data_IF_728312154530
#
_entry.id   IF_728312154530
#
_cell.length_a   1.000
_cell.length_b   1.000
_cell.length_c   1.000
_cell.angle_alpha   90.00
_cell.angle_beta   90.00
_cell.angle_gamma   90.00
#
_symmetry.space_group_name_H-M   'P 1'
#
loop_
_entity.id
_entity.type
_entity.pdbx_description
1 polymer ?
#
# COMPACT_ATOMS: atom_id res chain seq x y z
N UNK A 1 -55.48 -37.27 -67.49
CA UNK A 1 -56.87 -36.96 -66.78
C UNK A 1 -56.69 -37.35 -65.40
N UNK A 2 -57.61 -36.85 -64.32
CA UNK A 2 -58.12 -37.44 -63.26
C UNK A 2 -57.63 -38.42 -62.29
N UNK A 3 -56.53 -38.08 -61.29
CA UNK A 3 -57.05 -37.76 -59.93
C UNK A 3 -57.24 -38.77 -58.78
N UNK A 4 -56.77 -39.14 -58.17
CA UNK A 4 -56.88 -39.59 -56.78
C UNK A 4 -56.91 -41.20 -56.21
N UNK A 5 -56.16 -41.43 -55.05
CA UNK A 5 -56.35 -42.14 -54.40
C UNK A 5 -56.01 -41.89 -52.78
N UNK A 6 -56.42 -42.26 -51.98
CA UNK A 6 -56.66 -42.72 -50.20
C UNK A 6 -57.23 -42.90 -49.53
N UNK A 7 -57.30 -43.72 -48.68
CA UNK A 7 -57.36 -44.00 -47.12
C UNK A 7 -57.53 -45.44 -46.96
N UNK A 8 -56.54 -45.73 -45.84
CA UNK A 8 -56.99 -46.45 -44.69
C UNK A 8 -55.47 -47.01 -44.00
N UNK A 9 -55.12 -46.90 -43.06
CA UNK A 9 -54.52 -47.38 -41.77
C UNK A 9 -53.76 -48.45 -41.36
N UNK A 10 -52.55 -47.98 -40.86
CA UNK A 10 -51.80 -48.65 -39.70
C UNK A 10 -50.20 -48.71 -39.53
N UNK A 11 -50.06 -47.99 -38.58
CA UNK A 11 -50.07 -47.60 -36.94
C UNK A 11 -48.18 -47.07 -36.46
N UNK A 12 -48.47 -46.43 -35.53
CA UNK A 12 -47.47 -45.67 -34.70
C UNK A 12 -46.12 -46.19 -34.39
N UNK A 13 -45.08 -45.61 -33.88
CA UNK A 13 -45.30 -44.05 -33.20
C UNK A 13 -44.09 -43.37 -33.06
N UNK A 14 -43.93 -42.08 -32.51
CA UNK A 14 -42.84 -40.82 -32.53
C UNK A 14 -41.61 -41.18 -31.51
N UNK A 15 -40.61 -40.28 -31.59
CA UNK A 15 -40.50 -39.02 -31.08
C UNK A 15 -39.88 -37.70 -31.61
N UNK A 16 -40.99 -36.00 -31.83
CA UNK A 16 -40.68 -35.26 -30.78
C UNK A 16 -39.02 -34.80 -30.39
N UNK A 17 -39.12 -33.53 -31.24
CA UNK A 17 -38.34 -31.93 -31.24
C UNK A 17 -36.64 -32.02 -31.66
N UNK A 18 -36.33 -30.57 -31.48
CA UNK A 18 -35.22 -30.40 -32.58
C UNK A 18 -33.77 -30.58 -31.72
N UNK A 19 -32.79 -31.14 -31.46
CA UNK A 19 -31.67 -31.12 -30.81
C UNK A 19 -30.60 -29.76 -31.29
N UNK A 20 -30.34 -29.08 -29.97
CA UNK A 20 -29.67 -27.37 -30.00
C UNK A 20 -28.46 -28.26 -30.62
N UNK A 21 -27.93 -28.20 -31.71
CA UNK A 21 -26.47 -27.52 -31.87
C UNK A 21 -25.62 -27.00 -30.91
N UNK A 22 -24.82 -28.14 -30.24
CA UNK A 22 -23.47 -28.02 -29.67
C UNK A 22 -22.75 -27.78 -30.10
N UNK A 23 -22.12 -26.75 -30.10
CA UNK A 23 -20.54 -26.37 -31.16
C UNK A 23 -19.63 -26.64 -30.12
N UNK A 24 -19.02 -27.85 -30.11
CA UNK A 24 -17.84 -28.43 -29.32
C UNK A 24 -16.74 -28.01 -30.16
N UNK A 25 -16.01 -26.62 -29.62
CA UNK A 25 -14.89 -26.04 -29.97
C UNK A 25 -13.97 -27.17 -29.12
N UNK A 26 -12.63 -27.70 -30.34
CA UNK A 26 -11.69 -28.31 -29.93
C UNK A 26 -10.98 -27.80 -28.26
N UNK A 27 -10.85 -28.24 -27.66
CA UNK A 27 -9.78 -28.06 -26.54
C UNK A 27 -8.12 -27.51 -26.97
N UNK A 28 -8.13 -27.70 -27.86
CA UNK A 28 -6.93 -27.64 -28.89
C UNK A 28 -6.48 -26.32 -29.35
N UNK A 29 -7.95 -25.51 -29.42
CA UNK A 29 -7.76 -24.14 -29.76
C UNK A 29 -7.70 -22.75 -28.80
N UNK A 30 -8.66 -23.73 -27.59
CA UNK A 30 -8.08 -22.89 -26.61
C UNK A 30 -7.03 -22.52 -25.76
N UNK A 31 -6.19 -24.14 -25.53
CA UNK A 31 -5.02 -24.24 -24.99
C UNK A 31 -4.08 -23.59 -25.98
N UNK A 32 -3.93 -23.46 -27.65
CA UNK A 32 -2.94 -22.49 -28.20
C UNK A 32 -3.45 -21.31 -28.38
N UNK A 33 -4.54 -20.59 -27.62
CA UNK A 33 -4.90 -19.04 -27.13
C UNK A 33 -4.16 -18.44 -26.19
N UNK A 34 -4.50 -19.73 -25.11
CA UNK A 34 -3.41 -19.67 -23.82
C UNK A 34 -2.13 -19.65 -23.93
N UNK A 35 -1.23 -19.99 -24.74
CA UNK A 35 -0.31 -20.62 -24.41
C UNK A 35 0.33 -19.35 -25.85
N UNK A 36 -0.39 -18.78 -26.75
CA UNK A 36 -0.09 -17.28 -26.98
C UNK A 36 0.00 -16.38 -26.34
N UNK A 37 -0.88 -15.89 -26.04
CA UNK A 37 -0.97 -14.92 -24.34
C UNK A 37 0.41 -14.65 -23.62
N UNK A 38 1.14 -16.34 -23.11
CA UNK A 38 2.25 -16.45 -22.44
C UNK A 38 3.50 -16.18 -23.68
N UNK A 39 3.65 -15.64 -24.34
CA UNK A 39 4.70 -15.30 -25.07
C UNK A 39 4.81 -14.06 -25.96
N UNK A 40 3.60 -12.93 -25.22
CA UNK A 40 3.95 -11.37 -25.44
C UNK A 40 4.28 -10.68 -24.34
N UNK A 41 5.14 -11.37 -23.60
CA UNK A 41 6.00 -10.85 -22.30
C UNK A 41 7.00 -11.14 -22.26
N UNK A 42 7.94 -10.70 -23.44
CA UNK A 42 9.46 -10.66 -22.98
C UNK A 42 9.92 -9.60 -23.61
N UNK A 43 9.80 -8.77 -23.36
CA UNK A 43 10.29 -7.53 -23.78
C UNK A 43 12.01 -7.66 -23.36
N UNK A 44 13.27 -7.64 -23.94
CA UNK A 44 14.80 -7.58 -23.56
C UNK A 44 15.14 -6.50 -22.47
N UNK A 45 15.09 -6.73 -21.39
CA UNK A 45 16.14 -5.72 -20.39
C UNK A 45 17.12 -5.57 -21.12
N UNK A 46 17.34 -3.91 -21.24
CA UNK A 46 18.41 -3.59 -21.06
C UNK A 46 18.78 -2.92 -19.63
N UNK A 47 20.00 -4.29 -19.66
CA UNK A 47 19.82 -3.66 -17.78
C UNK A 47 21.55 -2.99 -17.83
N UNK A 48 21.14 -1.66 -16.87
CA UNK A 48 22.50 -1.17 -16.95
C UNK A 48 22.77 -2.26 -15.24
N UNK A 49 24.02 -2.37 -15.37
CA UNK A 49 24.83 -3.31 -14.37
C UNK A 49 24.43 -2.71 -12.96
N UNK A 50 23.41 -3.66 -11.80
CA UNK A 50 23.23 -3.41 -10.42
C UNK A 50 21.95 -3.56 -10.07
N UNK A 51 20.95 -3.48 -11.35
CA UNK A 51 19.35 -3.43 -10.87
C UNK A 51 19.07 -4.50 -10.61
N UNK A 52 19.55 -5.63 -10.71
CA UNK A 52 18.86 -7.02 -10.35
C UNK A 52 18.70 -7.35 -8.82
N UNK A 53 20.08 -7.04 -8.36
CA UNK A 53 19.54 -7.01 -6.75
C UNK A 53 18.69 -6.61 -5.77
N UNK A 54 18.56 -5.55 -6.12
CA UNK A 54 17.70 -4.30 -5.84
C UNK A 54 16.12 -4.91 -5.75
N UNK A 55 16.16 -5.27 -6.89
CA UNK A 55 14.68 -5.68 -7.50
C UNK A 55 14.32 -7.10 -6.86
N UNK A 56 15.15 -7.87 -7.00
CA UNK A 56 15.25 -8.71 -6.13
C UNK A 56 14.68 -9.33 -4.67
N UNK A 57 15.69 -8.08 -3.78
CA UNK A 57 15.45 -8.32 -2.50
C UNK A 57 14.17 -7.23 -2.38
N UNK A 58 13.62 -6.82 -3.30
CA UNK A 58 12.17 -5.62 -2.89
C UNK A 58 11.34 -6.78 -3.00
N UNK A 59 11.30 -7.42 -4.33
CA UNK A 59 10.25 -8.50 -4.04
C UNK A 59 10.27 -9.38 -2.48
N UNK A 60 11.27 -9.76 -2.21
CA UNK A 60 11.51 -10.61 -0.55
C UNK A 60 10.90 -9.93 0.11
N UNK A 61 10.82 -8.64 0.24
CA UNK A 61 10.15 -7.70 1.35
C UNK A 61 8.88 -7.59 0.98
N UNK A 62 8.50 -7.17 -0.28
CA UNK A 62 7.16 -7.34 -0.37
C UNK A 62 6.35 -8.53 0.09
N UNK A 63 7.13 -9.49 -0.24
CA UNK A 63 6.27 -10.97 -0.21
C UNK A 63 6.24 -10.52 1.52
N UNK A 64 7.45 -11.12 2.39
CA UNK A 64 7.43 -11.11 3.75
C UNK A 64 6.46 -9.70 4.08
N UNK A 65 6.20 -8.74 3.67
CA UNK A 65 4.96 -7.31 4.23
C UNK A 65 3.59 -8.10 3.78
N UNK A 66 3.41 -8.54 2.65
CA UNK A 66 2.19 -9.63 2.31
C UNK A 66 1.67 -10.75 3.27
N UNK A 67 2.43 -11.09 3.68
CA UNK A 67 2.30 -12.37 4.62
C UNK A 67 1.97 -11.59 6.22
N UNK A 68 2.77 -10.08 6.46
CA UNK A 68 2.34 -10.33 7.42
C UNK A 68 1.16 -10.24 8.94
N UNK A 69 -0.11 -9.95 7.74
CA UNK A 69 -1.09 -10.09 8.62
C UNK A 69 -1.65 -11.39 8.71
N UNK A 70 -1.09 -12.75 7.94
CA UNK A 70 -1.49 -13.79 8.31
C UNK A 70 -0.59 -14.52 9.00
N UNK A 71 0.83 -14.30 9.42
CA UNK A 71 1.47 -14.90 10.31
C UNK A 71 1.46 -13.98 11.28
N UNK A 72 0.78 -12.57 11.41
CA UNK A 72 0.78 -12.30 13.00
C UNK A 72 -0.66 -11.75 13.24
N UNK A 73 -1.93 -11.92 12.31
CA UNK A 73 -3.21 -11.42 12.48
C UNK A 73 -3.51 -9.82 13.09
N UNK A 74 -4.48 -9.66 12.80
CA UNK A 74 -5.16 -8.55 13.15
C UNK A 74 -4.25 -7.45 14.45
N UNK A 75 -3.49 -7.47 15.30
CA UNK A 75 -2.82 -7.41 16.19
C UNK A 75 -3.30 -5.54 16.43
N UNK A 76 -3.19 -4.98 15.72
CA UNK A 76 -4.05 -3.46 15.92
C UNK A 76 -5.70 -3.42 16.68
N UNK A 77 -6.36 -4.73 16.14
CA UNK A 77 -7.52 -5.31 16.95
C UNK A 77 -7.45 -4.94 18.79
N UNK A 78 -5.94 -5.55 19.00
CA UNK A 78 -6.09 -5.63 20.77
C UNK A 78 -4.89 -4.36 21.16
N UNK A 79 -5.48 -3.48 20.43
CA UNK A 79 -4.12 -2.00 20.96
C UNK A 79 -2.54 -1.92 20.36
N UNK A 80 -2.64 -3.04 19.39
CA UNK A 80 -1.20 -2.92 19.04
C UNK A 80 -0.38 -1.72 18.67
N UNK A 81 0.91 -2.01 18.73
CA UNK A 81 2.26 -1.49 18.68
C UNK A 81 2.70 -0.73 17.31
N UNK A 82 2.88 0.52 16.90
CA UNK A 82 3.39 0.97 15.73
C UNK A 82 4.48 0.48 15.40
N UNK A 83 4.82 0.63 14.01
CA UNK A 83 6.43 0.69 13.50
C UNK A 83 7.31 1.22 13.57
N UNK A 84 7.66 2.74 15.03
CA UNK A 84 8.12 3.33 15.57
C UNK A 84 8.05 2.95 16.96
N UNK A 85 8.08 2.15 17.75
CA UNK A 85 8.18 1.84 19.06
C UNK A 85 6.69 2.38 19.59
N UNK A 86 5.89 3.33 19.36
CA UNK A 86 4.61 3.90 19.61
C UNK A 86 3.51 2.89 19.61
N UNK A 87 2.37 2.89 20.89
CA UNK A 87 1.41 2.54 21.19
C UNK A 87 0.24 3.48 20.02
N UNK A 88 -0.62 2.64 19.62
CA UNK A 88 -1.91 3.40 19.14
C UNK A 88 -2.23 4.77 19.78
N UNK A 89 -2.79 4.31 21.59
CA UNK A 89 -3.05 4.96 22.39
C UNK A 89 -2.15 6.21 22.57
N UNK A 90 -0.67 6.50 22.13
CA UNK A 90 0.22 7.21 22.41
C UNK A 90 -0.14 7.79 21.12
N UNK A 91 -0.54 7.37 19.83
CA UNK A 91 -0.99 8.54 18.21
C UNK A 91 -2.38 9.30 18.31
N UNK A 92 -3.23 8.63 18.85
CA UNK A 92 -4.96 8.79 18.96
C UNK A 92 -5.48 9.09 19.82
N UNK A 93 -6.85 9.82 20.02
CA UNK A 93 -7.29 9.85 21.55
C UNK A 93 -8.86 10.06 20.56
N UNK A 94 -9.53 9.44 21.47
CA UNK A 94 -11.53 9.35 20.51
C UNK A 94 -12.23 10.86 21.37
N UNK A 95 -12.48 11.58 20.13
CA UNK A 95 -13.48 12.47 20.49
C UNK A 95 -14.86 12.40 21.10
N UNK A 96 -15.51 13.14 21.61
CA UNK A 96 -16.76 12.45 21.83
C UNK A 96 -18.08 12.62 21.25
N UNK A 97 -17.66 12.13 19.76
CA UNK A 97 -18.77 11.93 18.80
C UNK A 97 -18.27 10.40 18.14
N UNK A 98 -17.29 9.99 19.26
CA UNK A 98 -16.56 8.83 18.32
C UNK A 98 -15.38 8.82 17.95
N UNK A 99 -15.11 10.13 16.96
CA UNK A 99 -14.15 10.05 15.55
C UNK A 99 -12.61 10.06 16.57
N UNK A 100 -11.63 9.83 15.78
CA UNK A 100 -10.29 9.68 16.01
C UNK A 100 -9.71 10.35 15.62
N UNK A 101 -8.95 11.14 17.05
CA UNK A 101 -8.20 12.60 17.08
C UNK A 101 -6.56 12.42 16.70
N UNK A 102 -5.49 13.05 16.31
CA UNK A 102 -4.38 12.29 16.55
C UNK A 102 -4.40 13.63 18.29
N UNK A 103 -3.17 12.46 18.44
CA UNK A 103 -2.55 12.65 20.04
C UNK A 103 -1.64 13.71 19.44
N UNK A 104 -1.00 14.78 19.54
CA UNK A 104 0.19 15.62 18.98
C UNK A 104 0.89 16.12 20.16
N UNK A 105 2.45 14.96 20.29
CA UNK A 105 3.04 15.65 21.24
C UNK A 105 4.08 15.93 20.42
N UNK A 106 4.76 17.22 21.29
CA UNK A 106 5.80 18.31 20.80
C UNK A 106 6.98 16.86 21.18
N UNK A 107 8.00 16.93 19.52
CA UNK A 107 9.17 16.79 19.90
C UNK A 107 10.25 17.51 19.83
N UNK A 108 11.18 17.32 21.22
CA UNK A 108 12.21 17.61 21.21
C UNK A 108 13.61 17.09 21.87
N UNK A 109 14.46 17.17 20.75
CA UNK A 109 14.50 18.11 19.78
C UNK A 109 13.44 17.58 18.44
N UNK A 110 13.64 18.37 17.72
CA UNK A 110 12.97 18.29 16.63
C UNK A 110 13.19 16.87 15.39
N UNK A 111 12.51 16.15 15.00
CA UNK A 111 13.08 14.69 14.19
C UNK A 111 12.87 15.51 12.59
N UNK A 112 14.18 15.63 12.29
CA UNK A 112 14.25 15.93 10.70
C UNK A 112 14.43 14.77 9.89
N UNK A 113 13.68 15.03 8.52
CA UNK A 113 13.71 13.88 7.72
C UNK A 113 13.38 14.42 6.36
N UNK A 114 14.46 13.59 5.61
CA UNK A 114 14.45 13.46 3.88
C UNK A 114 13.03 12.93 3.53
N UNK A 115 12.05 13.22 2.79
CA UNK A 115 11.16 11.97 2.22
C UNK A 115 10.55 12.65 0.65
N UNK A 116 10.31 11.72 0.12
CA UNK A 116 10.01 11.95 -1.73
C UNK A 116 8.39 12.32 -1.24
N UNK A 117 8.03 13.63 -2.25
CA UNK A 117 6.90 13.76 -2.00
C UNK A 117 5.86 13.32 -2.96
N UNK A 118 4.43 13.09 -2.34
CA UNK A 118 3.28 12.76 -3.44
C UNK A 118 2.74 13.75 -3.69
N UNK A 119 2.59 14.44 -5.23
CA UNK A 119 1.42 15.53 -5.38
C UNK A 119 -0.10 14.96 -4.97
N UNK A 120 -0.63 15.94 -4.66
CA UNK A 120 -1.85 15.62 -4.23
C UNK A 120 -2.92 15.28 -4.85
N UNK A 121 -2.48 15.36 -6.33
CA UNK A 121 -3.28 15.07 -7.31
C UNK A 121 -3.27 13.09 -7.69
N UNK A 122 -2.10 12.97 -7.50
CA UNK A 122 -1.70 11.26 -7.04
C UNK A 122 -2.55 10.71 -5.72
N UNK A 123 -2.47 11.86 -4.78
CA UNK A 123 -2.65 11.19 -3.43
C UNK A 123 -4.03 11.30 -3.10
N UNK A 124 -4.88 11.69 -4.06
CA UNK A 124 -6.42 11.77 -3.98
C UNK A 124 -6.99 10.75 -4.43
N UNK A 125 -5.97 10.79 -6.12
CA UNK A 125 -7.05 8.83 -6.42
C UNK A 125 -7.00 7.77 -5.49
N UNK A 126 -5.60 7.78 -4.61
CA UNK A 126 -5.47 7.12 -4.16
C UNK A 126 -6.33 6.86 -2.33
N UNK A 127 -6.54 8.18 -1.98
CA UNK A 127 -7.32 8.37 -0.73
C UNK A 127 -8.11 8.39 -1.08
N UNK A 128 -9.52 8.02 -2.08
CA UNK A 128 -10.71 8.44 -2.63
C UNK A 128 -10.61 6.66 -2.63
N UNK A 129 -9.98 6.24 -3.41
CA UNK A 129 -9.85 4.17 -3.60
C UNK A 129 -10.54 4.14 -1.68
N UNK A 130 -9.16 3.80 -1.15
CA UNK A 130 -8.96 3.46 0.27
C UNK A 130 -10.63 3.86 1.16
N UNK A 131 -10.80 5.46 0.72
CA UNK A 131 -12.46 5.79 1.50
C UNK A 131 -13.18 5.22 0.99
N UNK A 132 -13.46 4.97 -0.08
CA UNK A 132 -14.81 4.53 -0.79
C UNK A 132 -15.07 2.66 -0.22
N UNK A 133 -13.76 2.25 0.18
CA UNK A 133 -13.87 0.65 0.50
C UNK A 133 -13.84 0.56 2.17
N UNK A 134 -13.03 1.46 2.70
CA UNK A 134 -13.08 1.39 4.51
C UNK A 134 -14.31 1.85 4.94
N UNK A 135 -14.50 3.47 4.16
CA UNK A 135 -15.28 4.64 5.41
C UNK A 135 -16.89 3.54 5.67
N UNK A 136 -17.28 3.04 4.78
CA UNK A 136 -18.63 2.22 4.97
C UNK A 136 -18.69 1.52 6.19
N UNK A 137 -17.72 0.96 6.90
CA UNK A 137 -17.19 -0.27 7.73
C UNK A 137 -16.61 0.23 9.06
N UNK A 138 -16.02 1.49 8.98
CA UNK A 138 -15.13 2.01 9.78
C UNK A 138 -15.64 3.42 10.24
N UNK A 139 -16.64 4.16 9.85
CA UNK A 139 -16.12 5.64 10.18
C UNK A 139 -16.03 5.91 11.12
N UNK A 140 -15.62 7.05 11.34
CA UNK A 140 -15.10 7.66 12.41
C UNK A 140 -14.07 6.83 13.20
N UNK A 141 -14.25 5.59 12.98
CA UNK A 141 -12.83 4.97 13.65
C UNK A 141 -11.69 4.32 12.96
N UNK A 142 -11.48 5.51 11.60
CA UNK A 142 -10.39 5.28 11.41
C UNK A 142 -9.43 6.55 11.15
N UNK A 143 -8.22 7.08 11.41
CA UNK A 143 -7.56 7.84 10.44
C UNK A 143 -7.13 8.57 9.39
N UNK A 144 -7.62 8.71 8.53
CA UNK A 144 -7.07 9.04 7.29
C UNK A 144 -5.98 10.02 7.02
N UNK A 145 -5.21 10.02 6.67
CA UNK A 145 -3.76 11.04 6.34
C UNK A 145 -4.01 11.94 5.92
N UNK A 146 -3.69 12.87 5.73
CA UNK A 146 -3.93 14.15 4.89
C UNK A 146 -3.42 14.02 3.37
N UNK A 147 -4.19 14.10 2.41
CA UNK A 147 -3.18 14.03 1.03
C UNK A 147 -2.69 14.75 0.71
N UNK A 148 -2.10 15.75 1.34
CA UNK A 148 -1.37 17.11 1.00
C UNK A 148 -0.03 16.65 1.58
N UNK A 149 0.05 15.31 2.53
CA UNK A 149 1.10 15.07 3.21
C UNK A 149 1.58 13.53 2.80
N UNK A 150 1.35 13.18 2.02
CA UNK A 150 1.43 11.58 1.08
C UNK A 150 2.76 11.52 0.90
N UNK A 151 3.70 10.58 1.46
CA UNK A 151 5.19 11.11 1.25
C UNK A 151 5.89 9.43 1.49
N UNK A 152 7.08 8.92 0.96
CA UNK A 152 7.86 8.23 1.29
C UNK A 152 8.99 8.36 1.93
N UNK A 153 9.42 8.04 2.78
CA UNK A 153 10.51 7.65 3.85
C UNK A 153 11.54 7.83 3.72
N UNK A 154 12.92 8.64 3.38
CA UNK A 154 13.92 8.42 2.78
C UNK A 154 14.89 8.39 3.55
N UNK A 155 15.40 9.03 4.43
CA UNK A 155 16.84 9.35 5.30
C UNK A 155 16.19 10.39 6.57
N UNK A 156 16.61 9.78 8.03
CA UNK A 156 16.22 10.90 8.67
C UNK A 156 17.90 11.29 9.22
N UNK A 157 17.85 12.70 9.22
CA UNK A 157 18.95 13.52 9.79
C UNK A 157 18.96 13.41 11.48
N UNK A 158 17.68 13.40 11.78
CA UNK A 158 17.69 13.18 13.18
C UNK A 158 16.13 12.32 13.41
N UNK A 159 16.13 11.52 14.96
CA UNK A 159 15.18 10.23 15.39
C UNK A 159 14.89 10.69 16.68
N UNK A 160 13.49 10.28 16.67
CA UNK A 160 13.17 10.44 18.75
C UNK A 160 14.34 9.24 19.56
N UNK A 161 14.58 7.86 18.74
CA UNK A 161 15.87 7.05 19.27
C UNK A 161 16.62 7.42 19.42
N UNK A 162 17.38 8.33 18.61
CA UNK A 162 18.64 8.57 18.53
C UNK A 162 18.42 10.01 18.14
N UNK A 163 18.11 11.00 19.17
CA UNK A 163 17.70 12.65 19.17
C UNK A 163 19.34 13.05 19.02
N UNK A 164 19.13 13.99 17.63
CA UNK A 164 20.67 14.58 17.40
C UNK A 164 19.71 16.13 17.41
N UNK A 165 20.49 16.93 18.27
CA UNK A 165 20.19 18.41 18.50
C UNK A 165 21.20 19.29 17.36
N UNK A 166 20.32 19.90 16.54
CA UNK A 166 21.15 20.65 15.90
C UNK A 166 20.77 22.49 15.65
N UNK A 167 21.65 23.16 15.58
CA UNK A 167 21.72 24.88 15.59
C UNK A 167 20.76 25.02 13.87
N UNK A 168 20.10 26.59 13.97
CA UNK A 168 19.21 26.95 12.74
C UNK A 168 20.94 26.94 11.72
N UNK A 169 21.67 27.15 12.12
CA UNK A 169 22.98 26.91 10.86
C UNK A 169 23.29 25.80 10.44
N UNK A 170 23.30 24.89 11.17
CA UNK A 170 23.12 23.18 10.78
C UNK A 170 22.52 22.63 10.11
N UNK A 171 21.13 23.02 10.38
CA UNK A 171 19.69 22.69 9.77
C UNK A 171 19.94 23.30 8.25
N UNK A 172 20.64 24.45 8.33
CA UNK A 172 20.86 25.23 7.03
C UNK A 172 21.88 24.82 6.00
N UNK A 173 22.90 23.97 6.97
CA UNK A 173 24.04 23.58 6.25
C UNK A 173 23.67 22.08 5.81
N UNK A 174 22.68 21.44 6.38
CA UNK A 174 21.96 20.39 6.29
C UNK A 174 21.18 20.27 5.18
N UNK A 175 20.58 21.60 5.01
CA UNK A 175 19.53 21.03 3.75
C UNK A 175 19.73 21.90 2.31
N UNK A 176 21.03 22.65 2.60
CA UNK A 176 22.10 22.98 1.24
C UNK A 176 22.85 22.00 0.87
N UNK A 177 22.83 20.90 1.82
CA UNK A 177 23.99 19.49 1.33
C UNK A 177 22.72 18.42 0.27
N UNK A 178 21.88 18.41 1.28
CA UNK A 178 20.44 17.66 0.29
C UNK A 178 20.07 18.50 -0.84
N UNK A 179 20.24 19.72 -0.96
CA UNK A 179 19.81 20.48 -2.31
C UNK A 179 21.12 20.16 -3.50
N UNK A 180 22.44 19.73 -3.15
CA UNK A 180 23.25 19.31 -3.36
C UNK A 180 23.10 18.53 -4.19
N UNK A 181 22.46 17.25 -3.32
CA UNK A 181 22.21 16.13 -3.57
C UNK A 181 21.17 15.87 -4.83
N UNK A 182 19.82 16.45 -4.77
CA UNK A 182 18.66 16.56 -5.02
C UNK A 182 19.13 17.27 -7.11
N UNK A 183 19.97 17.97 -7.26
CA UNK A 183 20.15 18.58 -8.34
C UNK A 183 20.84 17.53 -9.32
N UNK A 184 21.16 16.51 -9.01
CA UNK A 184 21.61 14.89 -9.85
C UNK A 184 20.82 13.46 -9.05
N UNK A 185 19.15 14.00 -9.10
CA UNK A 185 18.44 13.25 -8.30
C UNK A 185 17.32 13.35 -10.05
N UNK A 186 17.30 12.14 -10.48
CA UNK A 186 16.08 12.25 -11.54
C UNK A 186 14.40 12.13 -10.92
N UNK A 187 13.27 13.03 -11.31
CA UNK A 187 12.35 12.69 -10.78
C UNK A 187 11.72 11.14 -11.00
N UNK A 188 11.25 10.15 -10.48
CA UNK A 188 10.99 9.25 -10.24
C UNK A 188 9.55 9.22 -11.04
N UNK A 189 9.56 7.93 -11.86
CA UNK A 189 7.85 7.36 -12.67
C UNK A 189 7.80 6.44 -11.55
N UNK A 190 6.92 6.17 -10.82
CA UNK A 190 6.49 4.80 -10.03
C UNK A 190 4.92 4.47 -10.47
N UNK A 191 4.80 3.07 -10.53
CA UNK A 191 3.81 1.94 -10.41
C UNK A 191 3.65 1.61 -8.88
N UNK A 192 2.21 1.12 -8.45
CA UNK A 192 1.32 0.70 -7.20
C UNK A 192 1.52 -0.96 -7.91
N UNK A 193 2.35 -1.66 -7.29
CA UNK A 193 1.88 -3.30 -7.29
C UNK A 193 0.98 -3.58 -6.77
N UNK A 194 0.54 -3.40 -5.31
CA UNK A 194 -0.45 -3.74 -4.90
C UNK A 194 -0.41 -3.27 -3.39
N UNK A 195 -2.02 -3.08 -2.90
CA UNK A 195 -1.97 -2.39 -1.82
C UNK A 195 -1.82 -3.66 -0.63
N UNK A 196 -1.01 -3.79 0.71
CA UNK A 196 -1.27 -4.67 1.98
C UNK A 196 -1.19 -3.83 3.33
N UNK A 197 -2.42 -4.44 3.82
CA UNK A 197 -2.59 -4.30 5.57
C UNK A 197 -1.53 -5.03 6.08
N UNK A 198 -0.77 -4.26 7.18
CA UNK A 198 0.13 -4.68 8.12
C UNK A 198 -0.68 -5.26 9.53
N UNK A 199 -0.32 -6.16 10.25
CA UNK A 199 -0.39 -6.77 11.46
C UNK A 199 -1.00 -5.45 12.80
N UNK A 200 -0.13 -4.25 12.39
CA UNK A 200 -0.20 -2.76 13.09
C UNK A 200 -1.43 -1.99 12.66
N UNK A 201 -2.09 -2.27 11.49
CA UNK A 201 -3.40 -1.68 10.93
C UNK A 201 -2.74 -0.48 10.26
N UNK A 202 -2.00 -0.83 9.32
CA UNK A 202 -1.52 0.31 8.57
C UNK A 202 -1.74 -0.41 7.03
N UNK A 203 -2.24 0.36 6.19
CA UNK A 203 -2.26 0.05 4.60
C UNK A 203 -0.97 0.57 4.36
N UNK A 204 -0.30 0.00 3.25
CA UNK A 204 0.78 0.33 2.56
C UNK A 204 0.43 0.15 1.20
N UNK A 205 1.04 1.20 0.58
CA UNK A 205 1.15 0.74 -1.19
C UNK A 205 2.80 0.49 -1.14
N UNK A 206 2.77 -0.82 -1.81
CA UNK A 206 4.12 -1.31 -2.32
C UNK A 206 4.50 -0.88 -3.69
N UNK A 207 4.98 -0.35 -3.91
CA UNK A 207 5.36 0.90 -5.45
C UNK A 207 6.75 0.18 -6.25
N UNK A 208 6.84 0.46 -7.29
CA UNK A 208 7.73 -0.11 -8.23
C UNK A 208 8.22 1.27 -9.17
N UNK A 209 9.35 0.84 -9.05
CA UNK A 209 10.24 2.25 -9.94
C UNK A 209 10.33 1.74 -11.53
N UNK A 210 9.57 2.50 -12.34
CA UNK A 210 9.56 2.23 -13.63
C UNK A 210 11.07 3.26 -14.07
N UNK A 211 10.92 4.79 -13.87
CA UNK A 211 12.54 5.04 -14.55
C UNK A 211 12.24 6.39 -12.98
N UNK A 212 13.64 7.26 -13.67
CA UNK A 212 14.17 7.81 -12.45
C UNK A 212 15.26 7.41 -11.67
N UNK A 213 15.70 8.11 -10.28
CA UNK A 213 16.79 7.76 -9.53
C UNK A 213 15.65 6.71 -8.56
N UNK A 214 16.77 5.17 -8.34
CA UNK A 214 16.30 4.55 -7.84
C UNK A 214 16.27 5.03 -6.21
N UNK A 215 15.15 4.99 -5.18
CA UNK A 215 15.62 5.13 -4.00
C UNK A 215 16.69 4.88 -3.11
N UNK A 216 16.68 3.67 -3.26
CA UNK A 216 18.28 3.04 -2.90
C UNK A 216 19.66 3.83 -3.00
N UNK A 217 19.76 4.68 -3.92
CA UNK A 217 20.61 5.46 -4.68
C UNK A 217 20.45 6.91 -3.71
N UNK A 218 19.40 7.32 -3.77
CA UNK A 218 18.69 8.51 -3.11
C UNK A 218 19.03 8.23 -2.00
N UNK A 219 18.78 7.43 -1.00
CA UNK A 219 19.60 7.03 0.37
C UNK A 219 20.79 6.92 0.36
N UNK A 220 21.52 6.29 -0.16
CA UNK A 220 23.25 6.01 -0.10
C UNK A 220 23.64 7.68 -0.56
N UNK A 221 23.22 8.35 -1.38
CA UNK A 221 23.64 9.59 -1.49
C UNK A 221 23.62 10.70 -0.63
N UNK A 222 21.61 10.48 0.29
CA UNK A 222 21.76 11.27 1.81
C UNK A 222 22.69 11.02 3.04
N UNK A 223 22.93 9.70 2.83
CA UNK A 223 24.22 9.17 3.96
C UNK A 223 25.27 9.77 3.77
N UNK A 224 25.84 9.51 3.12
CA UNK A 224 27.02 10.49 1.99
C UNK A 224 27.31 11.53 2.24
N UNK A 225 25.84 12.62 2.15
CA UNK A 225 25.73 14.15 2.40
C UNK A 225 25.38 14.70 4.00
N UNK A 226 24.90 13.83 4.70
CA UNK A 226 24.29 13.80 5.89
C UNK A 226 25.62 12.89 7.21
N UNK A 227 26.49 13.40 7.25
CA UNK A 227 27.23 12.51 8.07
C UNK A 227 26.99 12.57 9.84
N UNK A 228 26.24 13.62 10.26
CA UNK A 228 25.60 13.37 11.75
C UNK A 228 24.80 13.10 11.61
N UNK A 229 23.92 12.08 10.71
CA UNK A 229 22.54 11.75 10.76
C UNK A 229 23.13 10.21 11.63
N UNK A 230 21.61 9.87 12.47
CA UNK A 230 21.94 8.76 13.49
C UNK A 230 22.07 7.96 12.83
N UNK A 231 23.11 6.61 13.09
CA UNK A 231 23.57 5.53 12.11
C UNK A 231 22.63 4.33 11.95
N UNK A 232 21.85 4.19 13.14
CA UNK A 232 20.95 3.31 12.48
C UNK A 232 19.54 4.24 12.61
N UNK A 233 19.24 3.89 11.03
CA UNK A 233 17.57 4.39 10.34
C UNK A 233 16.30 4.09 11.28
N UNK A 234 15.23 4.64 11.34
CA UNK A 234 14.14 3.98 12.20
C UNK A 234 13.33 3.48 10.53
N UNK A 235 13.92 3.40 9.26
CA UNK A 235 13.39 2.60 8.32
C UNK A 235 14.23 1.18 8.58
N UNK A 236 13.52 0.62 9.92
CA UNK A 236 14.11 -0.44 9.86
C UNK A 236 12.88 -1.63 10.46
N UNK A 237 12.55 -2.52 9.58
CA UNK A 237 12.09 -3.60 9.69
C UNK A 237 12.74 -4.75 9.26
N UNK A 238 13.79 -4.53 10.96
CA UNK A 238 14.49 -5.96 10.87
C UNK A 238 15.25 -7.05 9.66
N UNK A 239 15.50 -5.82 9.03
CA UNK A 239 17.05 -6.83 7.99
C UNK A 239 17.98 -6.14 7.74
N UNK A 240 19.29 -7.14 6.90
CA UNK A 240 20.45 -6.53 6.76
C UNK A 240 20.28 -4.96 6.79
N UNK A 241 21.73 -4.18 7.18
CA UNK A 241 22.68 -3.05 6.86
C UNK A 241 22.70 -3.03 5.39
N UNK A 242 23.24 -3.96 4.21
CA UNK A 242 23.02 -4.04 3.48
C UNK A 242 21.82 -4.30 1.72
N UNK A 243 20.81 -4.21 2.86
CA UNK A 243 19.65 -4.13 1.85
C UNK A 243 19.14 -3.41 2.18
N UNK A 244 18.74 -2.55 0.67
CA UNK A 244 18.44 -1.47 0.79
C UNK A 244 16.83 -1.41 0.61
N UNK A 245 16.33 -0.83 1.60
CA UNK A 245 14.72 -0.93 1.93
C UNK A 245 13.95 0.33 0.98
N UNK A 246 12.42 -0.27 0.54
CA UNK A 246 11.67 0.53 0.26
C UNK A 246 10.59 0.45 1.53
N UNK A 247 10.57 1.37 2.77
CA UNK A 247 9.63 1.38 3.65
C UNK A 247 8.89 2.58 3.13
N UNK A 248 8.47 2.54 2.20
CA UNK A 248 7.56 3.32 1.42
C UNK A 248 6.17 3.09 1.47
N UNK A 249 5.64 2.76 2.35
CA UNK A 249 4.54 2.59 2.63
C UNK A 249 3.73 4.24 2.93
N UNK A 250 2.94 4.45 1.79
CA UNK A 250 1.96 5.36 2.15
C UNK A 250 1.31 4.81 3.43
N UNK A 251 1.13 5.81 4.47
CA UNK A 251 -0.24 5.21 5.83
C UNK A 251 -1.14 5.78 5.23
N UNK A 252 -2.41 4.96 4.68
CA UNK A 252 -3.27 5.01 3.82
C UNK A 252 -4.68 5.62 5.08
N UNK A 253 -4.01 4.80 6.84
CA UNK A 253 -4.70 4.79 7.97
C UNK A 253 -4.13 4.10 8.93
N UNK A 254 -5.13 4.72 10.12
CA UNK A 254 -4.90 3.45 11.19
C UNK A 254 -6.41 3.33 11.50
N UNK A 255 -6.04 2.00 12.38
CA UNK A 255 -7.02 1.36 13.48
C UNK A 255 -7.14 2.27 14.82
N UNK A 256 -7.85 2.39 15.34
CA UNK A 256 -8.08 2.66 17.21
C UNK A 256 -8.79 1.98 17.71
N UNK A 257 -8.45 1.65 19.28
CA UNK A 257 -8.59 0.70 20.24
C UNK A 257 -10.09 0.37 20.45
N UNK A 258 -10.78 0.93 20.04
CA UNK A 258 -12.31 1.03 20.24
C UNK A 258 -12.91 0.09 19.27
N UNK A 259 -11.92 -0.73 18.45
CA UNK A 259 -12.25 -1.26 17.41
C UNK A 259 -12.46 -2.81 18.32
N UNK A 260 -12.42 -3.56 19.27
CA UNK A 260 -13.11 -4.62 19.80
C UNK A 260 -14.20 -4.25 20.46
N UNK A 261 -15.13 -3.04 20.48
CA UNK A 261 -16.31 -2.83 21.04
C UNK A 261 -17.25 -3.01 19.83
N UNK A 262 -16.51 -3.02 18.61
CA UNK A 262 -17.12 -2.84 17.17
C UNK A 262 -17.63 -4.52 16.81
N UNK A 263 -16.53 -5.27 17.60
CA UNK A 263 -16.33 -7.01 17.12
C UNK A 263 -17.15 -7.52 18.53
N UNK A 264 -17.05 -7.25 19.31
CA UNK A 264 -18.20 -7.26 20.50
C UNK A 264 -20.27 -6.94 20.37
N UNK A 265 -20.28 -6.88 18.90
CA UNK A 265 -21.54 -6.43 18.61
C UNK A 265 -21.94 -7.28 18.66
N UNK A 266 -23.37 -8.22 19.47
CA UNK A 266 -23.86 -9.37 19.27
C UNK A 266 -24.69 -9.80 17.40
N UNK A 267 -23.89 -10.48 16.53
CA UNK A 267 -24.84 -10.80 15.36
C UNK A 267 -25.37 -10.33 14.18
N UNK A 268 -25.81 -8.83 14.45
CA UNK A 268 -26.66 -8.46 14.00
C UNK A 268 -25.85 -7.64 12.66
N UNK A 269 -25.16 -7.01 12.64
CA UNK A 269 -23.71 -6.78 11.60
C UNK A 269 -23.35 -8.14 11.18
N UNK A 270 -23.29 -9.44 11.49
CA UNK A 270 -22.46 -10.14 10.54
C UNK A 270 -23.84 -10.92 9.68
N UNK A 271 -25.11 -10.62 9.67
CA UNK A 271 -26.16 -10.32 9.26
C UNK A 271 -25.87 -9.73 7.32
N UNK A 272 -25.38 -8.86 7.22
CA UNK A 272 -24.93 -7.94 6.51
C UNK A 272 -23.99 -8.61 5.52
N UNK A 273 -23.12 -9.42 5.76
CA UNK A 273 -22.33 -10.50 5.31
C UNK A 273 -22.90 -11.71 4.65
N UNK A 274 -24.13 -12.04 5.96
CA UNK A 274 -24.70 -13.49 5.44
C UNK A 274 -25.47 -13.39 4.27
N UNK A 275 -25.70 -12.06 3.85
CA UNK A 275 -26.63 -11.90 2.85
C UNK A 275 -26.14 -11.90 1.71
N UNK A 276 -24.68 -12.34 1.14
CA UNK A 276 -23.99 -12.35 0.21
C UNK A 276 -23.55 -13.42 -0.41
N UNK A 277 -23.27 -14.36 0.92
CA UNK A 277 -22.63 -15.63 0.49
C UNK A 277 -23.04 -16.94 1.37
N UNK A 278 -24.24 -17.95 0.14
CA UNK A 278 -24.73 -18.97 0.36
C UNK A 278 -23.32 -19.99 0.55
N UNK A 279 -23.25 -20.64 2.01
CA UNK A 279 -22.77 -21.87 2.11
C UNK A 279 -21.66 -21.91 3.53
N UNK A 280 -21.95 -22.96 4.33
CA UNK A 280 -21.14 -23.64 5.20
C UNK A 280 -21.53 -22.72 6.51
N UNK A 281 -21.96 -23.57 7.47
CA UNK A 281 -22.41 -23.63 9.12
C UNK A 281 -21.19 -24.45 9.73
N UNK A 282 -20.99 -23.74 10.87
CA UNK A 282 -20.44 -24.45 12.28
C UNK A 282 -19.04 -24.71 12.56
N UNK A 283 -18.29 -23.82 12.99
CA UNK A 283 -17.38 -23.78 13.80
C UNK A 283 -17.01 -23.16 14.90
N UNK A 284 -17.26 -22.66 15.89
CA UNK A 284 -17.12 -21.26 17.04
C UNK A 284 -16.37 -21.70 18.12
N UNK A 285 -15.07 -21.53 17.76
CA UNK A 285 -14.14 -20.43 18.46
C UNK A 285 -13.10 -20.39 18.58
N UNK A 286 -12.31 -20.54 17.10
CA UNK A 286 -10.97 -20.00 16.57
C UNK A 286 -11.63 -19.78 15.19
N UNK A 287 -12.45 -19.73 15.18
CA UNK A 287 -12.99 -18.78 14.04
C UNK A 287 -12.97 -17.28 14.01
N UNK A 288 -13.00 -16.55 15.02
CA UNK A 288 -12.81 -15.16 15.24
C UNK A 288 -11.69 -14.40 14.71
N UNK A 289 -10.73 -15.23 14.80
CA UNK A 289 -9.18 -14.42 14.20
C UNK A 289 -9.41 -14.90 12.79
N UNK A 290 -9.84 -15.75 12.16
CA UNK A 290 -9.62 -16.11 11.38
C UNK A 290 -10.50 -15.68 9.98
N UNK A 291 -11.69 -15.25 10.93
CA UNK A 291 -12.75 -14.38 9.74
C UNK A 291 -12.43 -13.24 9.84
N UNK A 292 -11.82 -12.39 10.93
CA UNK A 292 -10.94 -11.05 10.81
C UNK A 292 -10.15 -10.74 9.42
N UNK A 293 -9.22 -11.92 9.44
CA UNK A 293 -8.32 -11.91 8.47
C UNK A 293 -8.65 -11.78 7.02
N UNK A 294 -9.69 -13.19 6.75
CA UNK A 294 -9.59 -12.76 5.62
C UNK A 294 -11.04 -11.95 5.36
N UNK A 295 -11.78 -11.04 6.52
CA UNK A 295 -12.65 -9.85 6.06
C UNK A 295 -11.54 -8.36 5.92
N UNK A 296 -10.64 -8.42 6.47
CA UNK A 296 -9.57 -7.40 5.98
C UNK A 296 -9.06 -7.38 4.69
N UNK A 297 -8.74 -9.26 4.27
CA UNK A 297 -8.05 -9.07 2.82
C UNK A 297 -8.92 -8.89 1.56
N UNK A 298 -10.17 -8.82 2.13
CA UNK A 298 -10.81 -9.00 0.92
C UNK A 298 -11.54 -7.26 0.70
N UNK A 299 -11.52 -6.43 1.61
CA UNK A 299 -10.78 -4.95 1.50
C UNK A 299 -10.16 -4.66 0.63
N UNK A 300 -8.88 -5.02 1.30
CA UNK A 300 -7.54 -4.84 0.51
C UNK A 300 -7.33 -5.12 -0.70
N UNK A 301 -8.27 -6.60 -1.37
CA UNK A 301 -8.38 -6.83 -2.36
C UNK A 301 -9.38 -5.70 -3.44
N UNK A 302 -10.46 -5.32 -2.65
CA UNK A 302 -11.14 -4.50 -3.65
C UNK A 302 -10.87 -2.88 -3.57
N UNK A 303 -9.73 -2.45 -2.72
CA UNK A 303 -8.63 -1.12 -3.12
C UNK A 303 -7.99 -1.91 -4.31
N UNK A 304 -6.97 -2.90 -4.23
CA UNK A 304 -6.46 -3.38 -5.49
C UNK A 304 -7.16 -3.56 -6.54
N UNK A 305 -8.21 -4.12 -7.04
CA UNK A 305 -8.65 -4.03 -7.81
C UNK A 305 -8.87 -2.63 -8.85
N UNK A 306 -9.42 -1.60 -7.73
CA UNK A 306 -8.70 0.11 -8.07
C UNK A 306 -7.89 0.73 -8.76
N UNK A 307 -6.60 0.76 -7.98
CA UNK A 307 -5.44 1.29 -8.29
C UNK A 307 -4.79 0.46 -8.40
N UNK A 308 -4.34 -0.96 -8.35
CA UNK A 308 -3.48 -1.44 -8.87
C UNK A 308 -2.53 -1.46 -10.46
N UNK A 309 -1.68 -0.97 -10.70
CA UNK A 309 -1.04 -0.54 -12.04
C UNK A 309 -1.37 1.10 -11.94
N UNK A 310 -1.81 1.63 -10.61
CA UNK A 310 -1.57 3.07 -10.86
C UNK A 310 -0.03 3.46 -10.72
N UNK A 311 0.42 4.72 -11.71
CA UNK A 311 1.41 5.19 -12.45
C UNK A 311 1.07 6.28 -11.21
N UNK A 312 2.10 7.21 -10.81
CA UNK A 312 2.68 8.19 -10.01
C UNK A 312 4.00 8.90 -10.27
N UNK A 313 4.39 10.40 -10.32
CA UNK A 313 5.59 10.87 -10.68
C UNK A 313 5.69 11.60 -10.14
N UNK A 314 7.29 11.21 -9.01
CA UNK A 314 7.44 12.42 -8.01
C UNK A 314 8.95 12.58 -8.60
N UNK A 315 8.50 14.12 -8.10
CA UNK A 315 9.51 15.36 -8.28
C UNK A 315 9.95 16.25 -7.51
N UNK A 316 9.92 16.07 -5.98
CA UNK A 316 10.33 16.78 -5.02
C UNK A 316 10.56 16.00 -4.13
N UNK A 317 11.87 16.39 -3.57
CA UNK A 317 12.29 15.84 -2.13
C UNK A 317 12.13 17.08 -1.09
N UNK A 318 11.92 16.50 0.08
CA UNK A 318 11.50 17.47 1.11
C UNK A 318 12.24 17.06 2.34
N UNK A 319 12.90 18.60 2.66
CA UNK A 319 13.38 18.05 3.90
C UNK A 319 12.59 18.78 5.30
N UNK A 320 12.43 17.93 6.19
CA UNK A 320 11.09 18.18 6.92
C UNK A 320 11.49 18.31 8.50
N UNK A 321 11.44 19.07 9.13
CA UNK A 321 11.66 19.25 10.20
C UNK A 321 10.24 19.42 11.41
N UNK A 322 10.15 17.91 11.94
CA UNK A 322 8.58 17.63 12.55
C UNK A 322 8.73 18.19 13.93
N UNK A 323 8.79 18.90 14.43
CA UNK A 323 8.13 20.18 15.36
C UNK A 323 7.20 18.75 16.57
N UNK A 324 6.18 17.95 16.07
CA UNK A 324 5.64 17.00 16.39
C UNK A 324 5.74 15.73 16.29
N UNK A 325 5.54 14.90 17.12
CA UNK A 325 5.64 13.09 17.03
C UNK A 325 5.13 12.63 15.71
N UNK A 326 5.88 12.33 14.43
CA UNK A 326 5.00 11.95 13.60
C UNK A 326 3.89 13.13 12.44
N UNK A 327 4.66 14.48 12.76
CA UNK A 327 3.86 15.18 11.92
C UNK A 327 3.39 15.24 10.91
N UNK A 328 4.20 14.41 9.93
CA UNK A 328 3.56 14.25 8.35
C UNK A 328 2.26 13.20 8.45
N UNK A 329 2.53 12.43 9.46
CA UNK A 329 1.14 11.34 9.16
C UNK A 329 0.43 11.86 9.84
N UNK A 330 0.30 12.79 10.90
CA UNK A 330 -0.80 12.98 12.40
C UNK A 330 -1.07 14.51 11.52
N UNK A 331 -0.65 15.63 10.76
CA UNK A 331 -0.96 16.56 10.90
C UNK A 331 0.01 17.72 11.53
N UNK A 332 0.78 17.00 12.53
CA UNK A 332 1.46 18.03 12.98
C UNK A 332 1.78 19.53 12.90
N UNK A 333 2.73 20.09 13.70
CA UNK A 333 3.21 21.24 13.32
C UNK A 333 4.84 20.86 12.58
N UNK A 334 5.23 21.24 11.71
CA UNK A 334 6.05 21.10 11.34
C UNK A 334 6.84 21.81 10.09
N UNK A 335 7.71 21.99 9.38
CA UNK A 335 8.49 23.20 8.60
C UNK A 335 9.33 22.16 7.80
N UNK A 336 8.51 22.84 5.96
CA UNK A 336 9.25 21.66 5.55
C UNK A 336 9.69 22.66 4.16
N UNK A 337 11.12 22.20 3.85
CA UNK A 337 12.14 22.88 2.82
C UNK A 337 11.66 21.75 1.41
N UNK A 338 10.96 22.20 0.14
CA UNK A 338 10.62 21.65 -0.71
C UNK A 338 12.16 21.93 -1.82
N UNK A 339 12.49 20.80 -2.13
CA UNK A 339 13.36 20.68 -3.22
C UNK A 339 13.22 19.40 -4.50
N UNK A 340 13.58 20.63 -5.33
CA UNK A 340 13.09 20.02 -6.87
C UNK A 340 14.27 18.48 -7.14
N UNK A 341 13.48 17.74 -7.93
CA UNK A 341 14.65 16.50 -8.29
C UNK A 341 14.74 16.94 -9.56
N UNK A 342 16.09 17.33 -9.57
CA UNK A 342 16.84 18.12 -10.93
C UNK A 342 17.67 16.52 -11.42
N UNK A 343 17.82 16.49 -13.03
CA UNK A 343 18.94 15.57 -14.00
C UNK A 343 19.68 16.35 -14.36
N UNK A 344 20.64 17.63 -13.83
CA UNK A 344 21.75 18.18 -14.65
C UNK A 344 21.76 17.11 -16.03
N UNK A 345 21.44 17.20 -17.01
CA UNK A 345 21.72 16.57 -18.31
C UNK A 345 23.42 16.77 -18.69
N UNK A 346 24.37 16.41 -17.90
CA UNK A 346 25.93 16.67 -18.09
C UNK A 346 26.27 15.62 -18.30
N UNK A 347 26.48 14.72 -19.65
CA UNK A 347 27.56 13.57 -19.70
C UNK A 347 26.84 12.77 -20.43
N UNK A 348 26.63 13.12 -21.80
CA UNK A 348 26.48 12.01 -22.48
C UNK A 348 27.03 12.66 -23.83
#
# INVERSE_FOLDING_TARGET
MATSPLSCFSARPRPRSPGTAVWLLPAAVLLLLLNRWSHMASYPSVSPRGSGSVQVGRAELYSKMARDLDERGAAFLKGGETSQSLTLSDLFDTADDGAVVPRLKAADPPVRANVLYMDPKFAAVISKAVKDVFLPYFDQAIWFQNTSMYHFSMFHASHHLEPIVATEDEIEAEVEAVKGVTKNLCPLKIVLDRVVLTSTGVLLGLWQVESGTDPAEIRSRLREALPRAPQKQLISINLSPDLIFFSDSMTLFCFTPRLHEFWDIPGSLKSAWKYSNHRADNAVQSASSFDNVKFFHELVAQINEKICGFQATISELWYVEEYDVLALALNGKMKVRRLHLGCNRQGI
#
